data_IF_413520667159
#
_entry.id   IF_413520667159
#
_cell.length_a   1.000
_cell.length_b   1.000
_cell.length_c   1.000
_cell.angle_alpha   90.00
_cell.angle_beta   90.00
_cell.angle_gamma   90.00
#
_symmetry.space_group_name_H-M   'P 1'
#
loop_
_entity.id
_entity.type
_entity.pdbx_description
1 polymer ?
#
# COMPACT_ATOMS: atom_id res chain seq x y z
N UNK A 1 -3.30 -8.07 7.11
CA UNK A 1 -4.22 -9.03 5.79
C UNK A 1 -3.36 -8.90 4.25
N UNK A 2 -3.77 -10.20 3.66
CA UNK A 2 -3.50 -9.83 2.77
C UNK A 2 -4.43 -9.56 1.00
N UNK A 3 -3.72 -9.40 -0.04
CA UNK A 3 -5.00 -9.10 -0.96
C UNK A 3 -5.46 -10.67 -1.56
N UNK A 4 -6.77 -10.22 -2.02
CA UNK A 4 -7.01 -11.01 -2.57
C UNK A 4 -7.31 -10.90 -4.43
N UNK A 5 -7.29 -12.07 -5.29
CA UNK A 5 -7.38 -11.53 -6.47
C UNK A 5 -9.01 -11.39 -6.70
N UNK A 6 -8.97 -10.21 -7.72
CA UNK A 6 -10.56 -9.16 -8.03
C UNK A 6 -11.44 -10.81 -8.76
N UNK A 7 -12.53 -10.85 -8.52
CA UNK A 7 -13.33 -11.68 -9.15
C UNK A 7 -14.44 -11.18 -10.63
N UNK A 8 -13.77 -9.91 -10.73
CA UNK A 8 -14.70 -9.08 -11.79
C UNK A 8 -13.81 -9.14 -12.89
N UNK A 9 -12.36 -8.63 -12.49
CA UNK A 9 -11.46 -8.58 -13.09
C UNK A 9 -10.09 -9.53 -13.20
N UNK A 10 -9.93 -10.24 -14.28
CA UNK A 10 -8.34 -11.18 -13.92
C UNK A 10 -7.55 -10.44 -14.01
N UNK A 11 -6.62 -10.75 -13.18
CA UNK A 11 -5.32 -10.26 -12.91
C UNK A 11 -4.62 -9.14 -12.00
N UNK A 12 -6.22 -8.61 -11.77
CA UNK A 12 -6.41 -7.15 -10.95
C UNK A 12 -6.57 -8.09 -9.09
N UNK A 13 -5.54 -7.26 -8.46
CA UNK A 13 -5.61 -7.69 -7.02
C UNK A 13 -6.22 -6.38 -6.12
N UNK A 14 -6.83 -6.75 -4.86
CA UNK A 14 -7.83 -5.95 -3.98
C UNK A 14 -7.56 -6.37 -2.58
N UNK A 15 -7.92 -5.30 -2.05
CA UNK A 15 -7.85 -5.63 -0.37
C UNK A 15 -8.81 -5.11 0.10
N UNK A 16 -9.82 -6.15 0.90
CA UNK A 16 -11.01 -5.97 1.35
C UNK A 16 -10.74 -5.30 2.96
N UNK A 17 -11.81 -4.53 2.86
CA UNK A 17 -12.21 -3.25 4.28
C UNK A 17 -10.65 -2.92 4.64
N UNK A 18 -10.39 -2.01 4.18
CA UNK A 18 -9.11 -1.47 4.48
C UNK A 18 -9.30 -0.61 5.85
N UNK A 19 -8.01 -0.85 6.84
CA UNK A 19 -8.05 0.05 7.56
C UNK A 19 -8.36 1.27 7.45
N UNK A 20 -8.64 2.30 8.50
CA UNK A 20 -8.45 3.67 8.42
C UNK A 20 -6.94 4.29 8.35
N UNK A 21 -6.96 5.76 7.55
CA UNK A 21 -5.44 6.09 7.63
C UNK A 21 -5.07 6.11 8.85
N UNK A 22 -6.13 6.16 10.49
CA UNK A 22 -5.54 6.30 11.91
C UNK A 22 -5.10 5.20 11.65
N UNK A 23 -5.52 4.17 11.71
CA UNK A 23 -4.92 2.40 12.40
C UNK A 23 -3.97 2.39 11.23
N UNK A 24 -3.98 2.66 10.15
CA UNK A 24 -2.39 2.79 9.19
C UNK A 24 -1.53 3.09 9.93
N UNK A 25 -1.89 4.32 10.11
CA UNK A 25 -0.42 4.88 10.99
C UNK A 25 -0.02 4.54 12.09
N UNK A 26 -1.32 4.48 13.06
CA UNK A 26 -0.82 3.67 14.29
C UNK A 26 0.16 2.13 14.18
N UNK A 27 -0.52 1.32 13.13
CA UNK A 27 0.50 0.03 13.20
C UNK A 27 1.62 0.38 12.35
N UNK A 28 1.94 1.33 11.59
CA UNK A 28 3.55 2.16 10.77
C UNK A 28 3.84 3.16 11.85
N UNK A 29 3.52 2.75 12.98
CA UNK A 29 4.60 4.25 14.07
C UNK A 29 4.64 5.68 12.91
N UNK A 30 3.57 5.82 12.14
CA UNK A 30 3.84 7.20 11.86
C UNK A 30 2.55 8.12 11.89
N UNK A 31 1.93 8.85 11.02
CA UNK A 31 1.10 10.09 11.50
C UNK A 31 -0.33 9.76 10.31
N UNK A 32 -1.16 9.60 10.81
CA UNK A 32 -2.74 9.75 9.86
C UNK A 32 -2.29 10.40 8.17
N UNK A 33 -1.53 11.46 8.55
CA UNK A 33 -1.55 12.73 7.28
C UNK A 33 -0.54 12.41 6.34
N UNK A 34 0.71 11.50 7.05
CA UNK A 34 1.94 10.96 6.22
C UNK A 34 1.28 9.37 5.56
N UNK A 35 0.51 8.60 5.97
CA UNK A 35 -0.67 7.63 5.88
C UNK A 35 -1.37 8.60 4.05
N UNK A 36 -2.10 9.26 4.67
CA UNK A 36 -2.81 9.87 3.84
C UNK A 36 -2.35 10.82 2.37
N UNK A 37 -0.90 11.23 2.59
CA UNK A 37 -0.08 11.68 1.53
C UNK A 37 0.66 10.66 0.86
N UNK A 38 1.18 9.22 1.23
CA UNK A 38 1.53 8.70 0.92
C UNK A 38 0.80 7.45 -0.16
N UNK A 39 -0.70 7.66 0.56
CA UNK A 39 -1.96 6.82 -0.50
C UNK A 39 -2.25 7.17 -1.56
N UNK A 40 -2.47 9.12 -1.69
CA UNK A 40 -2.53 10.18 -2.60
C UNK A 40 -1.60 9.81 -3.72
N UNK A 41 -0.19 9.70 -3.31
CA UNK A 41 0.78 9.50 -4.06
C UNK A 41 0.80 8.30 -5.05
N UNK A 42 0.64 7.21 -4.05
CA UNK A 42 0.70 6.02 -5.04
C UNK A 42 -0.88 6.14 -5.88
N UNK A 43 -1.95 6.51 -5.52
CA UNK A 43 -2.70 6.35 -6.43
C UNK A 43 -2.59 7.41 -7.82
N UNK A 44 -1.20 8.83 -7.08
CA UNK A 44 -1.40 9.12 -8.47
C UNK A 44 -0.71 9.01 -9.54
N UNK A 45 0.39 7.76 -8.89
CA UNK A 45 1.03 7.42 -9.88
C UNK A 45 0.65 5.93 -10.69
N UNK A 46 -1.07 5.62 -10.31
CA UNK A 46 -1.61 4.55 -10.64
C UNK A 46 -1.13 3.44 -10.28
N UNK A 47 -0.93 2.85 -9.02
CA UNK A 47 -0.34 2.15 -8.33
C UNK A 47 -1.12 1.31 -7.65
N UNK A 48 -2.33 2.03 -7.01
CA UNK A 48 -3.42 1.87 -5.95
C UNK A 48 -4.43 2.75 -6.59
N UNK A 49 -5.78 2.25 -6.57
CA UNK A 49 -7.21 2.96 -6.55
C UNK A 49 -7.97 2.32 -5.45
N UNK A 50 -8.32 3.75 -4.72
CA UNK A 50 -8.89 3.51 -3.14
C UNK A 50 -10.68 3.63 -3.94
N UNK A 51 -11.95 2.65 -4.12
CA UNK A 51 -13.07 2.70 -4.20
C UNK A 51 -13.74 2.39 -2.90
N UNK A 52 -14.24 3.48 -1.74
CA UNK A 52 -14.56 3.55 -0.41
C UNK A 52 -13.95 2.61 0.42
N UNK A 53 -14.48 1.32 0.89
CA UNK A 53 -13.49 0.45 2.13
C UNK A 53 -12.57 -0.65 1.07
N UNK A 54 -12.50 -0.31 -0.13
CA UNK A 54 -11.71 -1.53 -1.27
C UNK A 54 -10.32 -0.49 -1.72
N UNK A 55 -9.27 -1.56 -1.60
CA UNK A 55 -7.87 -0.84 -2.52
C UNK A 55 -7.95 -1.69 -3.61
N UNK A 56 -7.67 -1.41 -4.38
CA UNK A 56 -7.68 -1.86 -5.79
C UNK A 56 -6.10 -1.72 -5.93
N UNK A 57 -5.31 -3.28 -6.79
CA UNK A 57 -3.81 -2.44 -6.90
C UNK A 57 -3.37 -2.47 -8.17
N UNK A 58 -3.47 -1.58 -9.08
CA UNK A 58 -3.27 -1.97 -9.94
C UNK A 58 -1.87 -2.21 -10.65
N UNK A 59 -1.11 -1.58 -10.25
CA UNK A 59 0.44 -2.19 -10.14
C UNK A 59 1.02 -2.94 -8.83
N UNK A 60 1.17 -4.10 -9.07
CA UNK A 60 0.91 -4.51 -7.84
C UNK A 60 2.68 -4.80 -7.70
N UNK A 61 3.69 -5.44 -8.64
CA UNK A 61 5.08 -5.66 -9.26
C UNK A 61 5.47 -4.32 -8.84
N UNK A 62 5.02 -2.88 -9.12
CA UNK A 62 5.61 -1.58 -8.57
C UNK A 62 5.54 -1.32 -7.34
N UNK A 63 3.90 -1.83 -6.93
CA UNK A 63 3.84 -1.31 -5.04
C UNK A 63 5.03 -2.66 -4.41
N UNK A 64 5.07 -4.03 -4.88
CA UNK A 64 6.46 -4.61 -4.60
C UNK A 64 7.38 -4.40 -4.43
N UNK A 65 8.06 -3.77 -5.55
CA UNK A 65 9.48 -2.55 -5.37
C UNK A 65 9.27 -1.60 -4.82
N UNK A 66 8.52 -1.13 -4.62
CA UNK A 66 8.68 -0.10 -3.80
C UNK A 66 8.43 -0.16 -2.17
N UNK A 67 7.91 -1.29 -1.62
CA UNK A 67 7.35 -1.69 -0.46
C UNK A 67 9.24 -2.77 0.26
N UNK A 68 9.88 -3.08 -1.20
CA UNK A 68 10.78 -3.96 -0.94
C UNK A 68 11.86 -3.23 -0.92
N UNK A 69 12.37 -1.83 -1.67
CA UNK A 69 13.18 -1.01 -1.57
C UNK A 69 13.47 -0.63 -0.33
N UNK A 70 12.39 -0.29 0.22
CA UNK A 70 12.22 0.08 1.68
C UNK A 70 12.88 -0.99 2.91
N UNK A 71 12.45 -2.19 2.45
CA UNK A 71 13.01 -3.52 3.82
C UNK A 71 14.44 -3.03 3.39
N UNK A 72 15.20 -3.18 1.88
CA UNK A 72 16.77 -3.59 1.99
C UNK A 72 17.61 -2.10 2.28
N UNK A 73 16.32 -0.94 2.20
CA UNK A 73 17.38 0.74 2.78
C UNK A 73 17.27 0.62 4.31
N UNK A 74 16.61 -0.24 4.89
CA UNK A 74 16.43 -0.59 6.49
C UNK A 74 17.46 -1.05 6.87
N UNK A 75 17.68 -2.48 6.25
CA UNK A 75 18.71 -3.31 6.58
C UNK A 75 20.01 -2.72 6.21
N UNK A 76 20.32 -2.03 5.33
CA UNK A 76 21.80 -1.40 5.31
C UNK A 76 21.84 -0.49 6.12
N UNK A 77 21.01 0.25 6.76
CA UNK A 77 20.60 1.41 7.74
C UNK A 77 21.20 0.71 9.23
N UNK A 78 20.74 -0.32 9.43
CA UNK A 78 20.94 -1.39 10.91
C UNK A 78 21.87 -1.72 10.75
N UNK A 79 23.31 -2.43 9.55
CA UNK A 79 24.21 -3.20 9.24
C UNK A 79 25.23 -1.80 9.49
N UNK A 80 25.28 -0.73 9.41
CA UNK A 80 26.19 0.41 9.52
C UNK A 80 26.44 0.86 11.11
#
# INVERSE_FOLDING_TARGET
RRAEESPVDLGSWLIRALPTHKAIAAMASTTRETVARSVSQLAAGNIVERKGRILYLRDRERLEKLAGALDNALEESFSR
#
